data_IF_614141715841
#
_entry.id   IF_614141715841
#
_cell.length_a   1.000
_cell.length_b   1.000
_cell.length_c   1.000
_cell.angle_alpha   90.00
_cell.angle_beta   90.00
_cell.angle_gamma   90.00
#
_symmetry.space_group_name_H-M   'P 1'
#
loop_
_entity.id
_entity.type
_entity.pdbx_description
1 polymer ?
#
# COMPACT_ATOMS: atom_id res chain seq x y z
N UNK A 1 3.06 -19.39 17.31
CA UNK A 1 3.42 -19.37 16.17
C UNK A 1 2.51 -18.76 15.29
N UNK A 2 2.58 -18.08 14.38
CA UNK A 2 1.24 -17.53 13.27
C UNK A 2 1.85 -18.43 12.66
N UNK A 3 0.46 -18.93 11.51
CA UNK A 3 0.47 -19.89 10.66
C UNK A 3 1.39 -18.55 9.60
N UNK A 4 1.94 -19.60 8.85
CA UNK A 4 2.36 -18.92 7.43
C UNK A 4 1.51 -17.98 6.55
N UNK A 5 0.46 -18.58 6.53
CA UNK A 5 -0.56 -18.52 5.68
C UNK A 5 -0.63 -17.46 5.76
N UNK A 6 -1.51 -17.33 7.17
CA UNK A 6 -2.37 -15.89 8.26
C UNK A 6 -1.24 -14.99 7.77
N UNK A 7 -0.06 -14.85 8.41
CA UNK A 7 0.96 -13.94 7.71
C UNK A 7 1.09 -13.53 6.33
N UNK A 8 0.75 -14.35 5.74
CA UNK A 8 0.96 -13.63 3.89
C UNK A 8 -0.42 -13.23 3.86
N UNK A 9 -1.61 -13.85 4.32
CA UNK A 9 -2.96 -12.48 4.48
C UNK A 9 -2.88 -11.50 4.65
N UNK A 10 -2.32 -11.12 6.19
CA UNK A 10 -2.29 -9.87 6.56
C UNK A 10 -1.21 -8.87 5.50
N UNK A 11 0.07 -9.58 5.13
CA UNK A 11 0.87 -8.32 4.18
C UNK A 11 -0.16 -8.09 3.28
N UNK A 12 -0.88 -9.08 2.19
CA UNK A 12 -1.99 -8.88 1.30
C UNK A 12 -2.45 -7.71 1.46
N UNK A 13 -3.14 -7.64 3.10
CA UNK A 13 -4.20 -6.53 3.34
C UNK A 13 -3.69 -5.37 4.15
N UNK A 14 -2.74 -5.56 4.66
CA UNK A 14 -1.90 -4.06 4.51
C UNK A 14 -1.25 -3.67 3.32
N UNK A 15 -1.11 -4.06 2.53
CA UNK A 15 -0.26 -3.73 1.00
C UNK A 15 -1.48 -3.11 0.56
N UNK A 16 -2.99 -3.56 0.35
CA UNK A 16 -4.30 -3.20 -0.17
C UNK A 16 -4.68 -1.90 0.58
N UNK A 17 -4.35 -1.69 2.40
CA UNK A 17 -4.36 -0.60 2.47
C UNK A 17 -3.83 0.56 2.53
N UNK A 18 -2.28 0.40 2.24
CA UNK A 18 -1.49 1.45 1.62
C UNK A 18 -1.92 1.99 0.28
N UNK A 19 -2.30 1.13 -0.38
CA UNK A 19 -2.63 1.58 -1.99
C UNK A 19 -3.87 2.24 -1.73
N UNK A 20 -4.90 1.96 -1.48
CA UNK A 20 -6.24 2.92 -0.93
C UNK A 20 -6.02 3.73 -0.51
N UNK A 21 -4.79 4.35 0.80
CA UNK A 21 -4.59 5.53 1.14
C UNK A 21 -4.15 6.25 0.07
N UNK A 22 -3.10 5.74 -0.19
CA UNK A 22 -2.53 6.73 -1.20
C UNK A 22 -3.19 7.19 -2.23
N UNK A 23 -4.36 6.95 -3.03
CA UNK A 23 -5.59 6.69 -4.29
C UNK A 23 -6.33 8.05 -3.13
N UNK A 24 -6.33 7.84 -2.02
CA UNK A 24 -8.06 8.49 -1.31
C UNK A 24 -7.20 9.59 -0.71
N UNK A 25 -5.83 10.17 -0.43
CA UNK A 25 -4.89 11.07 -0.10
C UNK A 25 -4.75 11.87 -1.40
N UNK A 26 -4.64 11.69 -2.71
CA UNK A 26 -4.58 12.01 -3.87
C UNK A 26 -5.75 12.89 -4.23
N UNK A 27 -6.39 11.98 -3.99
CA UNK A 27 -8.05 12.60 -4.43
C UNK A 27 -8.59 13.60 -3.26
N UNK A 28 -8.40 13.61 -2.06
CA UNK A 28 -7.99 14.70 -1.57
C UNK A 28 -7.35 16.13 -1.81
N UNK A 29 -6.23 15.71 -1.82
CA UNK A 29 -5.33 16.51 -2.57
C UNK A 29 -5.37 17.88 -3.89
N UNK A 30 -5.79 16.79 -4.61
CA UNK A 30 -6.36 17.48 -6.15
C UNK A 30 -7.83 17.86 -5.69
N UNK A 31 -8.80 17.58 -4.81
CA UNK A 31 -9.90 18.67 -4.32
C UNK A 31 -9.66 19.75 -3.95
N UNK A 32 -8.72 20.00 -3.11
CA UNK A 32 -7.87 21.47 -2.28
C UNK A 32 -6.87 21.98 -3.00
N UNK A 33 -6.29 21.40 -4.38
CA UNK A 33 -6.14 22.38 -4.97
C UNK A 33 -4.19 22.21 -4.65
N UNK A 34 -3.95 21.20 -3.61
CA UNK A 34 -2.64 21.24 -2.76
C UNK A 34 -1.94 19.93 -3.70
N UNK A 35 -1.38 20.35 -4.61
CA UNK A 35 -0.22 19.45 -5.73
C UNK A 35 0.93 20.08 -5.46
N UNK A 36 1.76 19.58 -4.63
CA UNK A 36 3.28 19.85 -4.85
C UNK A 36 4.23 18.69 -4.70
N UNK A 37 5.38 18.77 -5.03
CA UNK A 37 5.88 17.33 -5.30
C UNK A 37 6.09 16.65 -4.18
N UNK A 38 6.05 17.07 -3.10
CA UNK A 38 6.34 16.00 -2.14
C UNK A 38 5.14 15.17 -1.86
N UNK A 39 4.20 15.65 -1.81
CA UNK A 39 2.56 15.22 -1.93
C UNK A 39 2.74 13.84 -2.92
N UNK A 40 3.15 14.42 -4.07
CA UNK A 40 3.17 12.72 -5.14
C UNK A 40 4.36 12.27 -4.55
N UNK A 41 5.52 12.34 -4.47
CA UNK A 41 6.54 11.52 -3.29
C UNK A 41 5.50 10.77 -2.64
N UNK A 42 5.07 11.16 -1.64
CA UNK A 42 3.99 10.38 -0.50
C UNK A 42 3.23 9.42 -1.36
N UNK A 43 2.25 9.88 -2.64
CA UNK A 43 1.62 8.75 -3.05
C UNK A 43 2.16 7.94 -3.79
N UNK A 44 3.29 8.20 -4.73
CA UNK A 44 4.43 7.00 -5.22
C UNK A 44 4.83 6.06 -3.98
N UNK A 45 5.35 6.31 -3.12
CA UNK A 45 5.73 5.80 -1.56
C UNK A 45 4.85 4.90 -1.37
N UNK A 46 3.56 5.58 -1.33
CA UNK A 46 2.04 4.33 -1.08
C UNK A 46 1.95 3.00 -1.39
N UNK A 47 2.47 3.71 -3.08
CA UNK A 47 2.10 2.40 -4.11
C UNK A 47 3.29 1.71 -4.11
N UNK A 48 4.20 1.97 -4.26
CA UNK A 48 5.65 1.19 -4.10
C UNK A 48 5.95 0.31 -2.79
N UNK A 49 5.18 0.83 -1.54
CA UNK A 49 5.40 0.12 -0.27
C UNK A 49 4.04 -0.82 -0.32
N UNK A 50 2.78 -0.33 -0.91
CA UNK A 50 1.57 -1.13 -0.43
C UNK A 50 1.59 -2.42 -1.63
N UNK A 51 2.24 -1.97 -2.64
CA UNK A 51 2.64 -3.35 -3.80
C UNK A 51 3.69 -4.29 -3.15
N UNK A 52 4.63 -3.80 -2.93
CA UNK A 52 6.06 -4.31 -2.33
C UNK A 52 5.15 -5.83 -1.31
N UNK A 53 4.28 -5.19 -0.28
CA UNK A 53 3.51 -5.96 0.78
C UNK A 53 2.35 -6.74 -0.05
N UNK A 54 1.84 -6.23 -1.11
CA UNK A 54 1.11 -7.83 -1.61
C UNK A 54 2.08 -8.46 -2.12
N UNK A 55 3.12 -8.40 -2.85
CA UNK A 55 4.10 -9.03 -3.52
C UNK A 55 4.74 -9.88 -2.73
N UNK A 56 5.15 -9.74 -1.10
CA UNK A 56 5.88 -10.51 -0.46
C UNK A 56 4.86 -11.21 0.31
N UNK A 57 3.44 -10.89 0.53
CA UNK A 57 2.04 -11.72 1.10
C UNK A 57 1.93 -12.65 0.02
N UNK A 58 2.20 -12.50 -1.09
CA UNK A 58 1.91 -13.35 -2.32
C UNK A 58 2.80 -14.60 -2.90
N UNK A 59 4.09 -14.22 -2.40
CA UNK A 59 5.30 -15.02 -1.88
C UNK A 59 4.93 -15.91 -0.68
N UNK A 60 4.80 -15.25 0.38
CA UNK A 60 4.67 -16.09 1.63
C UNK A 60 3.30 -17.31 1.71
N UNK A 61 2.48 -17.07 0.48
CA UNK A 61 1.06 -17.91 0.63
C UNK A 61 1.90 -19.40 -0.30
N UNK A 62 3.13 -19.15 -0.82
CA UNK A 62 3.19 -20.60 -1.45
C UNK A 62 4.64 -20.63 -1.06
N UNK A 63 5.39 -20.05 -0.04
CA UNK A 63 6.93 -20.35 0.77
C UNK A 63 6.29 -21.28 2.31
#
# INVERSE_FOLDING_TARGET
MINSNILGIILILAGILFVIGGLYKRKFEKKEGILDSFSDGQNIQSFIFGGGLIFLGIIKLFL
#
